data_IF_829496923162
#
_entry.id   IF_829496923162
#
_cell.length_a   1.000
_cell.length_b   1.000
_cell.length_c   1.000
_cell.angle_alpha   90.00
_cell.angle_beta   90.00
_cell.angle_gamma   90.00
#
_symmetry.space_group_name_H-M   'P 1'
#
loop_
_entity.id
_entity.type
_entity.pdbx_description
1 polymer ?
#
# COMPACT_ATOMS: atom_id res chain seq x y z
N UNK A 1 -43.76 0.47 38.15
CA UNK A 1 -42.80 0.55 36.81
C UNK A 1 -42.73 -0.91 36.95
N UNK A 2 -42.66 -1.47 36.05
CA UNK A 2 -42.34 -2.88 36.05
C UNK A 2 -40.94 -3.11 35.51
N UNK A 3 -40.00 -3.34 36.41
CA UNK A 3 -38.39 -3.81 36.80
C UNK A 3 -38.14 -4.78 35.35
N UNK A 4 -38.29 -4.92 34.31
CA UNK A 4 -37.97 -5.97 33.03
C UNK A 4 -37.01 -5.49 32.27
N UNK A 5 -35.95 -6.31 32.08
CA UNK A 5 -34.68 -5.98 31.59
C UNK A 5 -34.59 -6.72 30.66
N UNK A 6 -34.43 -6.81 29.60
CA UNK A 6 -34.11 -7.73 28.25
C UNK A 6 -32.49 -7.70 27.77
N UNK A 7 -31.65 -8.75 28.12
CA UNK A 7 -30.19 -8.72 27.97
C UNK A 7 -29.90 -9.50 26.60
N UNK A 8 -29.50 -8.63 25.60
CA UNK A 8 -29.33 -9.27 24.40
C UNK A 8 -27.44 -9.11 23.94
N UNK A 9 -27.02 -10.58 23.72
CA UNK A 9 -25.89 -10.82 23.61
C UNK A 9 -25.65 -10.63 21.62
N UNK A 10 -24.33 -9.59 21.62
CA UNK A 10 -24.13 -8.83 20.51
C UNK A 10 -22.75 -9.38 20.17
N UNK A 11 -22.28 -10.67 19.32
CA UNK A 11 -21.40 -10.74 18.52
C UNK A 11 -21.20 -9.92 17.27
N UNK A 12 -20.08 -9.48 17.54
CA UNK A 12 -19.44 -8.84 16.18
C UNK A 12 -18.04 -9.63 15.76
N UNK A 13 -17.93 -10.18 14.53
CA UNK A 13 -16.96 -10.55 13.78
C UNK A 13 -16.43 -9.68 12.85
N UNK A 14 -15.41 -9.08 12.65
CA UNK A 14 -14.45 -8.05 11.91
C UNK A 14 -13.85 -8.69 11.11
N UNK A 15 -14.08 -9.01 9.47
CA UNK A 15 -13.57 -9.72 8.60
C UNK A 15 -12.28 -9.10 8.08
N UNK A 16 -11.02 -9.68 7.60
CA UNK A 16 -10.05 -9.12 7.16
C UNK A 16 -10.24 -7.82 6.16
N UNK A 17 -9.23 -6.95 6.25
CA UNK A 17 -9.60 -5.48 5.20
C UNK A 17 -9.58 -6.18 3.33
N UNK A 18 -10.28 -5.92 2.84
CA UNK A 18 -9.88 -6.64 1.37
C UNK A 18 -8.74 -5.23 0.84
N UNK A 19 -8.42 -5.09 -0.45
CA UNK A 19 -7.32 -4.76 -1.01
C UNK A 19 -7.85 -3.13 -1.26
N UNK A 20 -6.98 -1.92 -0.82
CA UNK A 20 -7.38 -0.74 -0.45
C UNK A 20 -7.47 0.30 -2.00
N UNK A 21 -6.39 -0.10 -2.92
CA UNK A 21 -6.05 0.32 -4.48
C UNK A 21 -5.08 -0.57 -5.09
N UNK A 22 -5.69 -0.69 -6.22
CA UNK A 22 -4.98 -1.34 -7.35
C UNK A 22 -3.92 -0.33 -8.19
N UNK A 23 -2.53 -0.50 -7.81
CA UNK A 23 -1.47 0.37 -8.56
C UNK A 23 -0.90 -0.10 -9.49
N UNK A 24 -1.33 0.46 -10.85
CA UNK A 24 -0.30 0.31 -12.46
C UNK A 24 0.91 0.65 -12.74
N UNK A 25 1.85 -0.38 -12.48
CA UNK A 25 3.57 -0.19 -12.86
C UNK A 25 3.87 0.16 -14.15
N UNK A 26 4.32 0.25 -14.61
CA UNK A 26 4.83 -0.25 -16.02
C UNK A 26 5.89 0.59 -16.15
N UNK A 27 7.18 -0.46 -16.12
CA UNK A 27 8.87 0.14 -16.60
C UNK A 27 9.45 -0.77 -17.73
N UNK A 28 10.14 -0.28 -18.50
CA UNK A 28 10.86 -0.98 -19.39
C UNK A 28 12.30 -1.38 -18.48
N UNK A 29 12.61 -2.55 -18.94
CA UNK A 29 13.70 -3.43 -18.37
C UNK A 29 14.74 -2.85 -18.32
N UNK A 30 15.18 -2.53 -16.63
CA UNK A 30 16.15 -1.81 -15.91
C UNK A 30 16.53 -0.70 -15.97
N UNK A 31 15.05 0.23 -16.39
CA UNK A 31 14.55 1.59 -15.57
C UNK A 31 13.43 1.41 -14.47
N UNK A 32 14.01 2.29 -13.21
CA UNK A 32 12.80 2.55 -12.53
C UNK A 32 11.72 3.59 -12.37
N UNK A 33 10.25 2.87 -12.35
CA UNK A 33 9.64 3.45 -11.75
C UNK A 33 9.40 3.95 -10.54
N UNK A 34 8.67 5.53 -10.52
CA UNK A 34 8.30 5.38 -8.64
C UNK A 34 6.73 5.92 -9.07
N UNK A 35 6.17 5.78 -7.80
CA UNK A 35 4.79 6.43 -7.85
C UNK A 35 4.22 6.12 -6.19
N UNK A 36 4.30 7.32 -5.90
CA UNK A 36 3.89 7.73 -4.40
C UNK A 36 2.11 7.60 -4.27
N UNK A 37 1.92 6.74 -3.22
CA UNK A 37 0.31 6.63 -2.43
C UNK A 37 0.92 7.12 -1.03
N UNK A 38 -0.80 7.50 -1.04
CA UNK A 38 -0.97 8.44 0.77
C UNK A 38 -2.36 7.44 1.31
N UNK A 39 -1.55 7.00 2.68
CA UNK A 39 -2.09 6.61 3.38
C UNK A 39 -2.92 7.51 4.40
N UNK A 40 -4.43 7.42 4.12
CA UNK A 40 -4.93 8.60 5.35
C UNK A 40 -5.02 8.20 6.59
N UNK A 41 -5.18 9.13 7.77
CA UNK A 41 -4.64 8.54 9.89
C UNK A 41 -6.47 8.83 9.83
N UNK A 42 -7.24 7.71 10.04
CA UNK A 42 -8.48 7.71 10.93
C UNK A 42 -8.56 7.98 11.78
N UNK A 43 -7.47 8.25 12.59
CA UNK A 43 -7.29 8.57 14.21
C UNK A 43 -7.35 10.12 14.41
N UNK A 44 -7.64 10.79 15.18
CA UNK A 44 -8.69 12.44 15.28
C UNK A 44 -6.85 13.01 15.92
N UNK A 45 -6.44 14.11 15.13
CA UNK A 45 -5.41 14.72 15.12
C UNK A 45 -4.89 15.22 16.72
N UNK A 46 -5.62 15.08 17.72
CA UNK A 46 -5.71 15.18 19.06
C UNK A 46 -4.86 14.35 19.70
N UNK A 47 -5.03 12.89 18.91
CA UNK A 47 -4.20 11.86 19.20
C UNK A 47 -2.33 11.91 19.21
N UNK A 48 -1.76 12.59 19.73
CA UNK A 48 -0.19 12.14 19.27
C UNK A 48 0.37 10.61 19.45
N UNK A 49 -0.52 9.58 18.55
CA UNK A 49 0.35 8.89 18.74
C UNK A 49 0.68 9.01 17.49
N UNK A 50 2.68 8.64 17.44
CA UNK A 50 3.25 8.13 16.56
C UNK A 50 2.96 7.28 15.70
N UNK A 51 2.60 6.98 14.72
CA UNK A 51 1.87 6.01 13.71
C UNK A 51 3.36 5.35 13.10
N UNK A 52 3.37 4.95 13.39
CA UNK A 52 4.41 4.41 13.21
C UNK A 52 4.26 2.59 11.93
N UNK A 53 4.86 2.90 11.17
CA UNK A 53 4.43 1.61 10.05
C UNK A 53 6.01 0.63 9.77
N UNK A 54 5.26 -0.89 10.14
CA UNK A 54 6.34 -1.53 10.16
C UNK A 54 7.08 -1.76 8.44
N UNK A 55 7.72 -2.50 8.47
CA UNK A 55 8.39 -3.08 6.89
C UNK A 55 7.77 -3.51 6.36
N UNK A 56 7.32 -3.14 4.75
CA UNK A 56 6.45 -3.62 3.78
C UNK A 56 6.90 -4.65 3.68
N UNK A 57 5.40 -5.24 3.56
CA UNK A 57 5.79 -6.90 2.42
C UNK A 57 5.14 -6.41 0.97
N UNK A 58 6.29 -7.27 0.55
CA UNK A 58 6.08 -7.15 -1.33
C UNK A 58 6.75 -9.17 -1.53
N UNK A 59 5.92 -9.22 -2.19
CA UNK A 59 6.04 -10.37 -3.05
C UNK A 59 7.02 -10.59 -3.83
N UNK A 60 7.32 -9.13 -4.89
CA UNK A 60 8.34 -9.20 -5.83
C UNK A 60 9.63 -8.45 -5.64
N UNK A 61 10.60 -9.10 -5.93
CA UNK A 61 12.08 -8.33 -5.73
C UNK A 61 12.34 -7.72 -6.33
N UNK A 62 11.63 -7.05 -7.55
CA UNK A 62 11.97 -5.59 -8.40
C UNK A 62 11.38 -4.25 -7.75
N UNK A 63 10.10 -4.73 -6.57
CA UNK A 63 9.32 -3.77 -6.17
C UNK A 63 10.08 -2.97 -4.66
N UNK A 64 10.42 -1.96 -4.84
CA UNK A 64 10.93 -1.29 -3.12
C UNK A 64 9.88 0.05 -2.91
N UNK A 65 9.62 -0.25 -1.44
CA UNK A 65 8.84 0.41 -0.90
C UNK A 65 9.51 1.29 -0.09
N UNK A 66 9.27 2.49 0.24
CA UNK A 66 9.86 3.36 1.18
C UNK A 66 8.61 4.49 1.92
N UNK A 67 8.97 4.77 3.00
CA UNK A 67 8.05 5.79 3.77
C UNK A 67 8.91 6.92 3.39
N UNK A 68 8.31 8.24 2.96
CA UNK A 68 8.67 9.61 2.33
C UNK A 68 8.97 10.59 3.49
N UNK A 69 7.72 10.15 4.93
CA UNK A 69 8.02 11.33 5.71
C UNK A 69 7.18 10.40 6.85
N UNK A 70 7.55 10.88 8.19
CA UNK A 70 6.43 10.31 9.21
C UNK A 70 5.42 10.45 9.78
N UNK A 71 4.23 9.74 10.01
CA UNK A 71 3.13 9.97 10.19
C UNK A 71 2.75 10.60 11.51
N UNK A 72 3.48 11.38 12.47
CA UNK A 72 3.40 12.09 13.39
C UNK A 72 2.76 13.02 13.34
N UNK A 73 1.93 13.04 13.90
CA UNK A 73 0.61 14.10 13.96
C UNK A 73 0.20 14.56 12.63
N UNK A 74 0.48 14.31 11.05
CA UNK A 74 -0.48 14.07 10.06
C UNK A 74 -1.31 13.27 9.86
N UNK A 75 -2.27 14.53 9.16
CA UNK A 75 -3.82 13.66 8.28
C UNK A 75 -3.17 12.67 7.75
N UNK A 76 -2.33 12.27 6.77
CA UNK A 76 -1.77 11.82 5.92
C UNK A 76 -0.03 11.27 6.17
N UNK A 77 0.16 9.46 5.83
CA UNK A 77 1.56 9.15 5.24
C UNK A 77 1.88 8.92 3.97
N UNK A 78 2.91 9.40 3.54
CA UNK A 78 3.18 9.52 1.85
C UNK A 78 3.87 7.49 1.68
N UNK A 79 4.26 7.15 1.03
CA UNK A 79 4.73 5.80 0.56
C UNK A 79 5.18 5.67 -1.07
N UNK A 80 6.33 6.01 -1.08
CA UNK A 80 7.32 5.89 -2.08
C UNK A 80 7.39 4.27 -2.67
N UNK A 81 6.60 3.88 -3.88
CA UNK A 81 6.72 2.62 -4.32
C UNK A 81 7.60 2.52 -5.86
N UNK A 82 9.05 1.99 -5.60
CA UNK A 82 9.62 1.84 -6.71
C UNK A 82 9.60 0.87 -7.37
N UNK A 83 9.29 0.09 -8.51
CA UNK A 83 9.33 -0.71 -9.59
C UNK A 83 10.61 -0.68 -10.54
N UNK A 84 11.45 -1.18 -10.59
CA UNK A 84 12.88 -1.50 -11.23
C UNK A 84 12.99 -3.05 -12.30
N UNK A 85 12.41 -3.55 -13.10
CA UNK A 85 12.09 -4.81 -13.62
C UNK A 85 13.40 -5.34 -14.30
N UNK A 86 13.95 -6.49 -14.02
CA UNK A 86 15.07 -7.33 -14.25
C UNK A 86 14.70 -7.99 -16.17
N UNK A 87 13.72 -8.29 -15.65
CA UNK A 87 13.23 -9.30 -16.76
C UNK A 87 11.74 -8.44 -17.76
N UNK A 88 11.80 -8.59 -19.09
CA UNK A 88 10.77 -8.11 -19.65
C UNK A 88 9.79 -9.15 -19.72
N UNK A 89 8.18 -8.71 -19.46
CA UNK A 89 7.01 -9.44 -19.46
C UNK A 89 6.01 -9.01 -20.09
N UNK A 90 5.39 -10.30 -21.11
CA UNK A 90 4.07 -9.44 -22.35
C UNK A 90 2.89 -9.36 -21.20
N UNK A 91 2.91 -10.11 -20.14
CA UNK A 91 1.66 -9.95 -19.42
C UNK A 91 1.94 -9.48 -17.90
N UNK A 92 1.23 -8.71 -17.48
CA UNK A 92 1.15 -7.85 -16.47
C UNK A 92 1.04 -9.23 -14.88
N UNK A 93 1.59 -8.81 -14.09
CA UNK A 93 1.72 -9.43 -12.89
C UNK A 93 1.72 -9.05 -11.78
N UNK A 94 0.16 -9.21 -11.51
CA UNK A 94 -0.49 -8.96 -9.93
C UNK A 94 0.28 -9.39 -8.54
N UNK A 95 0.48 -8.27 -7.86
CA UNK A 95 1.23 -8.93 -6.89
C UNK A 95 0.98 -8.02 -5.50
N UNK A 96 0.72 -8.62 -3.93
CA UNK A 96 0.08 -8.06 -3.27
C UNK A 96 1.19 -7.01 -2.67
N UNK A 97 1.23 -5.96 -2.30
CA UNK A 97 1.74 -4.85 -0.94
C UNK A 97 1.05 -4.67 0.01
N UNK A 98 1.47 -5.49 1.64
CA UNK A 98 1.12 -5.08 2.27
C UNK A 98 2.10 -3.93 3.47
N UNK A 99 1.27 -2.78 3.88
CA UNK A 99 1.25 -1.92 4.95
C UNK A 99 0.68 -2.04 6.35
N UNK A 100 1.71 -3.05 7.27
CA UNK A 100 1.20 -2.53 8.58
C UNK A 100 1.67 -1.77 9.63
N UNK A 101 0.37 -1.41 10.24
CA UNK A 101 0.92 -0.27 11.31
C UNK A 101 -0.12 -0.85 12.59
N UNK A 102 1.09 -0.86 14.00
CA UNK A 102 -0.01 -0.98 14.81
C UNK A 102 -1.37 -0.24 15.69
N UNK A 103 -1.26 0.86 14.93
CA UNK A 103 -2.13 1.76 15.72
C UNK A 103 -3.53 1.51 14.25
N UNK A 104 -2.87 1.67 13.23
CA UNK A 104 -3.98 1.61 11.94
C UNK A 104 -4.55 0.16 11.68
N UNK A 105 -3.80 -0.75 11.91
CA UNK A 105 -3.97 -2.11 11.31
C UNK A 105 -3.29 -2.26 10.04
N UNK A 106 -3.83 -3.57 9.33
CA UNK A 106 -2.67 -3.96 7.68
C UNK A 106 -3.87 -2.62 6.66
N UNK A 107 -2.76 -2.62 5.62
CA UNK A 107 -3.17 -1.68 4.33
C UNK A 107 -2.76 -2.57 3.46
N UNK A 108 -3.88 -3.17 2.36
CA UNK A 108 -3.61 -3.99 1.40
C UNK A 108 -3.79 -3.62 0.00
N UNK A 109 -2.73 -3.24 -0.96
CA UNK A 109 -2.35 -3.19 -2.38
C UNK A 109 -2.69 -4.35 -3.19
N UNK A 110 -2.87 -3.82 -4.56
CA UNK A 110 -2.45 -4.72 -5.26
C UNK A 110 -1.87 -4.31 -6.61
N UNK A 111 -0.69 -4.12 -6.44
CA UNK A 111 0.46 -4.26 -7.99
C UNK A 111 0.30 -4.78 -9.04
N UNK A 112 -0.22 -3.51 -9.85
CA UNK A 112 0.02 -4.46 -11.41
C UNK A 112 1.13 -4.02 -11.98
N UNK A 113 2.03 -5.29 -12.02
CA UNK A 113 3.60 -4.66 -13.02
C UNK A 113 3.49 -5.17 -14.05
N UNK A 114 3.97 -4.43 -15.23
CA UNK A 114 4.32 -4.74 -16.41
C UNK A 114 5.85 -4.54 -16.90
N UNK A 115 6.53 -5.16 -17.44
CA UNK A 115 8.18 -5.01 -18.15
C UNK A 115 8.03 -5.03 -19.32
N UNK A 116 8.35 -3.74 -20.26
CA UNK A 116 8.15 -3.59 -21.38
C UNK A 116 9.64 -4.05 -21.58
N UNK A 117 9.88 -4.11 -23.00
CA UNK A 117 11.46 -4.62 -23.62
C UNK A 117 11.79 -3.30 -23.80
N UNK A 118 13.40 -3.33 -23.14
CA UNK A 118 14.12 -2.39 -23.41
C UNK A 118 13.84 -1.23 -24.26
N UNK A 119 13.52 -0.24 -23.97
CA UNK A 119 12.98 0.84 -25.29
C UNK A 119 14.14 1.23 -25.75
N UNK A 120 14.51 0.77 -27.22
CA UNK A 120 15.37 1.39 -28.20
C UNK A 120 15.28 3.03 -28.29
N UNK A 121 16.38 3.83 -27.64
CA UNK A 121 16.21 5.33 -27.79
C UNK A 121 15.51 5.96 -28.82
N UNK A 122 14.26 6.83 -28.36
CA UNK A 122 14.16 7.62 -29.22
C UNK A 122 15.35 8.09 -29.95
N UNK A 123 14.46 7.62 -31.48
CA UNK A 123 15.73 8.05 -32.59
C UNK A 123 15.79 9.49 -33.17
N UNK A 124 17.27 9.96 -33.08
CA UNK A 124 17.52 11.37 -33.52
C UNK A 124 15.93 11.50 -34.77
N UNK A 125 15.50 13.25 -34.06
CA UNK A 125 15.43 13.75 -35.41
C UNK A 125 16.31 15.32 -35.49
#
# INVERSE_FOLDING_TARGET
KTGEFVFYDVELTATAPGPVDTLVLEAPVRQSVKRVVTVENPLPADADADVEFGEPACDDPCVRVRMLGTMAGKPEGAFEVEYRPLLASDEAVEVPLRLSSPALGEYTYVLRLKASAPGTEPSLQ
#
